data_IF_923508857533
#
_entry.id   IF_923508857533
#
_cell.length_a   1.000
_cell.length_b   1.000
_cell.length_c   1.000
_cell.angle_alpha   90.00
_cell.angle_beta   90.00
_cell.angle_gamma   90.00
#
_symmetry.space_group_name_H-M   'P 1'
#
loop_
_entity.id
_entity.type
_entity.pdbx_description
1 polymer ?
#
# COMPACT_ATOMS: atom_id res chain seq x y z
N UNK A 1 0.29 11.87 20.67
CA UNK A 1 -0.02 10.82 19.90
C UNK A 1 0.66 10.84 18.79
N UNK A 2 1.32 9.61 18.60
CA UNK A 2 1.78 9.20 17.33
C UNK A 2 1.32 8.58 16.40
N UNK A 3 1.64 8.12 14.96
CA UNK A 3 1.05 7.65 13.80
C UNK A 3 1.64 6.69 13.63
N UNK A 4 1.77 5.35 13.30
CA UNK A 4 2.97 4.35 12.50
C UNK A 4 1.86 3.26 11.41
N UNK A 5 2.78 3.13 10.95
CA UNK A 5 2.36 1.88 9.75
C UNK A 5 2.76 0.75 10.42
N UNK A 6 1.79 -0.18 9.71
CA UNK A 6 1.86 -1.39 9.50
C UNK A 6 2.07 -2.19 8.31
N UNK A 7 2.95 -3.20 7.84
CA UNK A 7 2.51 -3.59 6.95
C UNK A 7 2.46 -4.88 6.53
N UNK A 8 1.46 -5.24 5.79
CA UNK A 8 1.50 -7.16 5.79
C UNK A 8 1.54 -7.69 4.56
N UNK A 9 2.24 -8.48 3.75
CA UNK A 9 2.50 -8.88 2.90
C UNK A 9 1.57 -9.95 2.81
N UNK A 10 0.98 -10.34 1.06
CA UNK A 10 0.11 -11.08 0.84
C UNK A 10 1.19 -12.30 0.30
N UNK A 11 1.49 -13.24 0.71
CA UNK A 11 1.79 -15.03 0.81
C UNK A 11 0.87 -15.78 -0.13
N UNK A 12 -0.22 -15.81 0.02
CA UNK A 12 -0.95 -16.34 -1.15
C UNK A 12 -2.05 -15.64 -1.00
N UNK A 13 -3.58 -16.20 -1.71
CA UNK A 13 -5.39 -16.22 -1.26
C UNK A 13 -5.30 -16.17 -0.15
N UNK A 14 -6.27 -15.50 0.79
CA UNK A 14 -6.40 -15.78 1.77
C UNK A 14 -5.09 -15.40 2.97
N UNK A 15 -3.91 -15.40 2.71
CA UNK A 15 -2.37 -15.84 3.43
C UNK A 15 -1.79 -14.27 3.42
N UNK A 16 -1.52 -13.90 4.43
CA UNK A 16 -0.74 -12.84 4.98
C UNK A 16 0.23 -12.89 5.67
N UNK A 17 1.28 -12.81 5.74
CA UNK A 17 2.47 -12.42 6.76
C UNK A 17 2.48 -10.80 7.52
N UNK A 18 2.72 -10.53 8.71
CA UNK A 18 3.72 -9.26 9.13
C UNK A 18 4.94 -9.28 8.91
N UNK A 19 5.81 -7.74 8.20
CA UNK A 19 6.54 -7.54 7.50
C UNK A 19 7.18 -6.71 7.98
N UNK A 20 8.58 -6.34 8.92
CA UNK A 20 8.71 -5.41 9.70
C UNK A 20 8.96 -4.04 8.50
N UNK A 21 8.75 -2.95 9.60
CA UNK A 21 8.84 -1.66 8.95
C UNK A 21 10.45 -1.03 8.19
N UNK A 22 11.14 -1.85 8.59
CA UNK A 22 12.29 -1.37 7.91
C UNK A 22 12.67 -2.45 6.57
N UNK A 23 12.26 -3.73 7.03
CA UNK A 23 12.08 -4.55 5.84
C UNK A 23 11.32 -4.00 4.52
N UNK A 24 10.47 -3.57 5.06
CA UNK A 24 9.12 -2.49 3.68
C UNK A 24 10.14 -1.69 3.27
N UNK A 25 10.38 -0.71 4.05
CA UNK A 25 10.92 0.55 3.76
C UNK A 25 12.54 0.30 2.82
N UNK A 26 13.24 -0.80 2.90
CA UNK A 26 14.32 -1.25 2.46
C UNK A 26 13.68 -1.79 1.16
N UNK A 27 12.87 -2.45 0.99
CA UNK A 27 12.28 -2.71 -0.35
C UNK A 27 11.14 -1.18 -1.36
N UNK A 28 10.99 -0.42 0.02
CA UNK A 28 10.10 0.62 -1.09
C UNK A 28 10.99 1.83 -1.30
N UNK A 29 12.37 2.18 -0.71
CA UNK A 29 13.03 3.60 -1.02
C UNK A 29 14.70 3.16 -1.43
N UNK A 30 14.63 1.70 -1.15
CA UNK A 30 16.16 0.85 -1.83
C UNK A 30 16.27 -0.13 -2.83
N UNK A 31 17.20 -0.95 -2.43
CA UNK A 31 16.92 -1.84 -3.42
C UNK A 31 16.97 -3.50 -3.00
N UNK A 32 16.23 -3.39 -1.71
CA UNK A 32 15.60 -4.42 -1.37
C UNK A 32 14.47 -5.66 -2.09
N UNK A 33 14.22 -6.37 -1.70
CA UNK A 33 13.61 -7.65 -2.15
C UNK A 33 12.60 -7.96 -1.28
N UNK A 34 11.25 -8.20 -2.05
CA UNK A 34 10.38 -8.76 -1.19
C UNK A 34 9.73 -9.99 -2.01
N UNK A 35 8.95 -11.46 -1.91
CA UNK A 35 8.53 -12.28 -2.62
C UNK A 35 7.41 -11.82 -3.16
N UNK A 36 7.49 -12.08 -4.98
CA UNK A 36 6.26 -11.87 -5.26
C UNK A 36 5.33 -13.29 -5.45
N UNK A 37 3.93 -12.66 -5.58
CA UNK A 37 3.14 -13.97 -5.76
C UNK A 37 3.59 -14.73 -7.51
N UNK A 38 3.07 -15.49 -7.84
CA UNK A 38 3.12 -16.26 -9.16
C UNK A 38 3.04 -14.98 -10.22
N UNK A 39 2.02 -13.63 -10.40
CA UNK A 39 2.29 -13.30 -11.20
C UNK A 39 2.94 -11.85 -11.21
N UNK A 40 3.97 -11.92 -10.53
CA UNK A 40 5.23 -10.95 -10.41
C UNK A 40 4.61 -9.44 -9.61
N UNK A 41 3.13 -9.40 -8.72
CA UNK A 41 2.96 -8.97 -7.92
C UNK A 41 3.01 -8.76 -6.41
N UNK A 42 4.49 -8.18 -5.80
CA UNK A 42 4.01 -7.96 -4.39
C UNK A 42 2.72 -7.35 -3.71
N UNK A 43 2.30 -7.91 -3.28
CA UNK A 43 0.77 -7.43 -2.65
C UNK A 43 0.77 -7.03 -1.01
N UNK A 44 0.10 -6.02 -0.70
CA UNK A 44 0.56 -5.84 0.70
C UNK A 44 -1.06 -4.61 1.38
N UNK A 45 -1.06 -4.97 2.40
CA UNK A 45 -1.55 -4.02 3.45
C UNK A 45 -0.88 -2.68 3.96
N UNK A 46 -0.69 -1.68 3.84
CA UNK A 46 -0.60 -0.80 4.98
C UNK A 46 -1.85 -0.27 5.72
N UNK A 47 -1.41 -0.64 7.03
CA UNK A 47 -2.46 -0.15 8.31
C UNK A 47 -1.99 0.97 9.26
N UNK A 48 -2.92 2.47 9.11
CA UNK A 48 -2.29 3.46 9.68
C UNK A 48 -2.57 3.26 11.14
N UNK A 49 -2.13 2.98 12.24
CA UNK A 49 -2.54 3.32 13.57
C UNK A 49 -2.00 3.94 14.57
N UNK A 50 -3.06 4.99 15.00
CA UNK A 50 -2.68 5.44 16.14
C UNK A 50 -2.05 4.56 17.30
N UNK A 51 -1.02 5.22 18.05
CA UNK A 51 -0.70 4.66 18.74
C UNK A 51 -0.52 5.86 20.28
N UNK A 52 -0.81 5.02 21.34
CA UNK A 52 -0.86 6.18 22.89
C UNK A 52 -0.13 5.42 23.59
N UNK A 53 0.79 5.86 24.39
CA UNK A 53 1.70 5.09 25.46
C UNK A 53 2.41 3.89 25.28
N UNK A 54 2.76 3.91 23.49
CA UNK A 54 3.21 2.87 22.90
C UNK A 54 2.11 1.51 23.00
N UNK A 55 1.25 1.74 23.05
CA UNK A 55 -0.10 1.22 22.48
C UNK A 55 -1.02 1.29 21.54
N UNK A 56 -0.98 0.57 20.56
CA UNK A 56 -1.83 0.76 19.54
C UNK A 56 -3.76 0.81 19.86
N UNK A 57 -4.36 2.33 19.36
CA UNK A 57 -5.61 2.07 19.95
C UNK A 57 -6.87 2.86 19.17
N UNK A 58 -6.43 2.73 17.55
CA UNK A 58 -7.06 2.77 16.27
C UNK A 58 -6.48 2.79 15.26
N UNK A 59 -6.88 1.73 14.38
CA UNK A 59 -6.90 1.68 12.84
C UNK A 59 -7.20 3.07 12.02
N UNK A 60 -6.64 4.15 12.07
CA UNK A 60 -7.17 5.19 11.22
C UNK A 60 -7.68 5.01 9.80
N UNK A 61 -6.66 4.13 8.79
CA UNK A 61 -6.89 3.46 7.59
C UNK A 61 -6.31 2.47 7.28
N UNK A 62 -6.75 1.92 6.13
CA UNK A 62 -6.33 0.70 5.88
C UNK A 62 -6.08 1.20 3.93
N UNK A 63 -4.91 0.82 3.26
CA UNK A 63 -5.04 0.83 2.00
C UNK A 63 -4.04 -0.53 1.60
N UNK A 64 -4.61 -1.17 0.38
CA UNK A 64 -4.43 -2.54 -0.09
C UNK A 64 -3.34 -1.86 -1.64
N UNK A 65 -2.06 -2.15 -1.77
CA UNK A 65 -1.08 -1.80 -2.47
C UNK A 65 -0.47 -3.53 -3.40
N UNK A 66 -0.16 -3.00 -4.64
CA UNK A 66 0.03 -4.44 -5.04
C UNK A 66 1.71 -3.22 -5.71
N UNK A 67 2.38 -3.96 -5.80
CA UNK A 67 4.15 -3.71 -6.34
C UNK A 67 4.40 -4.60 -7.47
N UNK A 68 4.75 -4.53 -9.27
CA UNK A 68 5.08 -4.81 -10.19
C UNK A 68 6.73 -5.30 -9.75
N UNK A 69 7.51 -6.77 -9.58
CA UNK A 69 8.73 -6.70 -9.51
C UNK A 69 9.24 -7.69 -10.63
N UNK A 70 10.37 -7.95 -10.65
CA UNK A 70 11.13 -8.59 -11.24
C UNK A 70 11.66 -9.96 -10.59
N UNK A 71 12.38 -10.80 -11.49
CA UNK A 71 12.51 -12.11 -10.77
C UNK A 71 12.90 -12.32 -9.88
N UNK A 72 14.08 -11.24 -9.53
CA UNK A 72 14.82 -11.38 -8.12
C UNK A 72 14.17 -10.81 -7.30
N UNK A 73 12.54 -10.38 -7.21
CA UNK A 73 12.28 -9.96 -6.25
C UNK A 73 12.10 -8.05 -5.76
N UNK A 74 12.81 -7.35 -6.61
CA UNK A 74 13.57 -6.22 -6.89
C UNK A 74 12.48 -5.51 -7.45
N UNK A 75 11.80 -3.95 -7.58
CA UNK A 75 10.88 -3.39 -7.61
C UNK A 75 11.14 -3.26 -9.22
N UNK A 76 10.11 -3.27 -10.25
CA UNK A 76 10.16 -3.09 -11.82
C UNK A 76 10.56 -1.78 -12.08
N UNK A 77 11.61 -1.49 -13.07
CA UNK A 77 12.10 -0.21 -13.19
C UNK A 77 11.22 0.89 -13.85
N UNK A 78 10.59 -0.03 -14.88
CA UNK A 78 9.56 0.72 -15.88
C UNK A 78 8.15 0.95 -15.17
N UNK A 79 7.60 0.30 -14.28
CA UNK A 79 6.73 0.19 -13.74
C UNK A 79 6.75 1.40 -12.18
N UNK A 80 7.75 1.47 -11.91
CA UNK A 80 7.89 2.03 -10.91
C UNK A 80 8.18 4.00 -12.09
N UNK A 81 8.20 3.79 -12.90
CA UNK A 81 8.75 5.03 -13.45
C UNK A 81 7.20 5.56 -13.90
N UNK A 82 6.27 4.45 -14.57
CA UNK A 82 4.86 4.67 -14.97
C UNK A 82 4.09 5.18 -13.42
N UNK A 83 4.11 4.68 -12.54
CA UNK A 83 3.69 5.16 -11.28
C UNK A 83 4.05 6.57 -10.59
N UNK A 84 5.38 6.71 -10.97
CA UNK A 84 5.90 8.19 -10.55
C UNK A 84 5.29 9.07 -11.46
N UNK A 85 5.10 8.49 -12.84
CA UNK A 85 4.67 9.56 -13.82
C UNK A 85 3.18 9.81 -13.29
N UNK A 86 2.26 8.76 -13.55
CA UNK A 86 0.91 9.16 -12.52
C UNK A 86 0.68 9.97 -11.61
N UNK A 87 1.55 9.91 -10.30
CA UNK A 87 2.13 10.49 -9.11
C UNK A 87 2.37 12.28 -9.63
N UNK A 88 2.99 12.68 -10.64
CA UNK A 88 3.24 13.69 -10.91
C UNK A 88 1.98 14.24 -11.73
N UNK A 89 1.48 13.24 -12.59
CA UNK A 89 0.29 13.97 -12.94
C UNK A 89 -0.88 14.64 -12.31
N UNK A 90 -1.41 13.61 -11.10
CA UNK A 90 -2.09 13.85 -9.87
C UNK A 90 -1.62 15.06 -9.60
N UNK A 91 -0.50 15.65 -9.18
CA UNK A 91 0.01 16.52 -8.25
C UNK A 91 -0.12 17.65 -9.35
N UNK A 92 0.42 17.33 -10.73
CA UNK A 92 0.72 19.29 -11.82
C UNK A 92 -1.41 18.92 -11.79
N UNK A 93 -2.26 18.60 -11.92
CA UNK A 93 -3.24 19.50 -12.17
C UNK A 93 -4.21 19.81 -10.67
N UNK A 94 -3.56 19.98 -9.51
CA UNK A 94 -3.67 20.04 -8.27
C UNK A 94 -3.96 21.71 -8.59
N UNK A 95 -3.83 22.37 -9.65
CA UNK A 95 -3.39 24.14 -10.12
C UNK A 95 -5.71 24.43 -10.01
N UNK A 96 -5.53 25.73 -8.91
CA UNK A 96 -6.98 25.92 -8.94
C UNK A 96 -7.79 26.06 -10.17
N UNK A 97 -8.23 25.49 -10.85
CA UNK A 97 -9.58 25.80 -11.98
C UNK A 97 -10.37 26.40 -11.58
N UNK A 98 -11.56 26.94 -12.14
CA UNK A 98 -12.78 27.65 -12.54
C UNK A 98 -13.91 26.29 -11.48
N UNK A 99 -14.64 26.56 -10.58
CA UNK A 99 -15.62 26.00 -10.03
C UNK A 99 -16.37 24.66 -10.55
N UNK A 100 -16.07 25.29 -12.00
CA UNK A 100 -17.24 24.43 -13.34
C UNK A 100 -15.95 23.37 -14.12
N UNK A 101 -14.55 23.70 -14.06
CA UNK A 101 -13.61 22.91 -14.77
C UNK A 101 -13.23 21.61 -13.74
N UNK A 102 -13.36 20.67 -14.54
CA UNK A 102 -12.86 19.20 -14.17
C UNK A 102 -11.40 19.19 -14.70
N UNK A 103 -10.46 18.90 -14.14
CA UNK A 103 -9.23 18.76 -14.34
C UNK A 103 -9.09 17.10 -14.74
N UNK A 104 -9.17 16.78 -16.21
CA UNK A 104 -9.39 15.31 -16.60
C UNK A 104 -8.08 15.00 -16.70
N UNK A 105 -6.90 15.79 -16.76
CA UNK A 105 -5.51 15.17 -16.72
C UNK A 105 -5.09 14.33 -15.11
N UNK A 106 -5.45 15.54 -14.26
CA UNK A 106 -5.26 14.61 -12.46
C UNK A 106 -6.44 13.51 -12.15
N UNK A 107 -7.70 13.51 -13.01
CA UNK A 107 -8.83 12.37 -12.75
C UNK A 107 -8.36 11.28 -13.59
N UNK A 108 -7.44 11.21 -14.80
CA UNK A 108 -7.07 10.21 -15.34
C UNK A 108 -5.76 9.42 -14.96
N UNK A 109 -4.84 10.92 -14.49
CA UNK A 109 -3.41 9.88 -13.44
C UNK A 109 -3.94 9.66 -12.57
N UNK A 110 -4.95 9.68 -11.62
CA UNK A 110 -5.67 9.49 -10.68
C UNK A 110 -5.80 7.77 -10.97
N UNK A 111 -6.82 7.74 -12.09
CA UNK A 111 -7.15 6.57 -12.58
C UNK A 111 -6.29 5.21 -12.54
N UNK A 112 -4.66 5.90 -13.38
CA UNK A 112 -3.97 5.14 -13.64
C UNK A 112 -3.48 5.14 -12.53
N UNK A 113 -2.94 5.79 -11.55
CA UNK A 113 -2.30 5.41 -10.10
C UNK A 113 -2.86 4.33 -9.65
N UNK A 114 -4.55 4.53 -9.18
CA UNK A 114 -5.18 3.34 -8.94
C UNK A 114 -4.77 1.92 -9.55
N UNK A 115 -5.08 1.86 -10.63
CA UNK A 115 -4.88 1.00 -11.41
C UNK A 115 -3.57 -0.41 -11.24
N UNK A 116 -2.29 0.81 -11.29
CA UNK A 116 -1.02 0.58 -11.11
C UNK A 116 -1.19 0.12 -9.71
N UNK A 117 -1.17 1.00 -8.93
CA UNK A 117 -0.96 0.20 -7.40
C UNK A 117 -1.60 0.06 -6.30
N UNK A 118 -3.11 0.00 -6.69
CA UNK A 118 -4.27 -0.92 -5.63
C UNK A 118 -4.34 -2.23 -6.36
N UNK A 119 -5.19 -2.84 -5.39
CA UNK A 119 -5.17 -4.12 -5.72
C UNK A 119 -6.70 -4.45 -4.56
N UNK A 120 -7.79 -5.49 -5.09
CA UNK A 120 -8.64 -5.52 -4.47
C UNK A 120 -8.54 -6.75 -3.58
N UNK A 121 -8.51 -6.66 -2.08
CA UNK A 121 -8.68 -7.68 -1.36
C UNK A 121 -9.93 -8.86 -1.17
N UNK A 122 -10.08 -10.26 -1.15
CA UNK A 122 -11.03 -10.87 -1.02
C UNK A 122 -11.34 -11.12 0.53
N UNK A 123 -12.48 -11.46 0.74
CA UNK A 123 -12.73 -11.35 2.02
C UNK A 123 -11.86 -12.27 3.12
N UNK A 124 -11.47 -13.51 2.59
CA UNK A 124 -10.11 -14.35 3.50
C UNK A 124 -9.22 -13.51 3.93
N UNK A 125 -8.48 -12.83 2.61
CA UNK A 125 -7.24 -11.88 3.03
C UNK A 125 -8.04 -10.48 3.91
N UNK A 126 -8.94 -10.30 3.73
CA UNK A 126 -9.72 -8.88 4.84
C UNK A 126 -9.35 -9.68 6.45
N UNK A 127 -10.57 -11.14 6.39
CA UNK A 127 -10.73 -11.87 7.82
C UNK A 127 -8.92 -12.08 8.12
N UNK A 128 -8.36 -12.44 7.53
CA UNK A 128 -6.66 -12.70 7.73
C UNK A 128 -5.87 -11.46 8.49
N UNK A 129 -6.28 -10.21 7.50
CA UNK A 129 -5.85 -9.15 7.80
C UNK A 129 -6.10 -8.56 9.65
N UNK A 130 -7.41 -8.62 9.39
CA UNK A 130 -8.05 -8.21 10.52
C UNK A 130 -7.54 -9.24 11.81
N UNK A 131 -7.48 -10.74 12.00
CA UNK A 131 -6.66 -11.32 12.65
C UNK A 131 -5.03 -11.08 13.33
N UNK A 132 -4.15 -10.80 12.20
CA UNK A 132 -3.01 -9.93 12.17
C UNK A 132 -2.82 -8.49 13.00
N UNK A 133 -4.00 -8.02 12.65
CA UNK A 133 -4.20 -6.28 13.36
C UNK A 133 -4.44 -6.59 14.57
N UNK A 134 -5.42 -7.39 14.61
CA UNK A 134 -5.68 -7.71 16.87
C UNK A 134 -4.58 -8.35 17.31
N UNK A 135 -3.77 -9.05 16.44
CA UNK A 135 -2.83 -10.20 17.89
C UNK A 135 -1.28 -9.02 17.65
N UNK A 136 -1.02 -8.62 16.67
CA UNK A 136 -0.22 -7.36 16.70
C UNK A 136 -0.64 -6.32 17.79
N UNK A 137 -1.96 -5.89 17.99
CA UNK A 137 -1.80 -4.61 18.81
C UNK A 137 -2.71 -5.41 20.15
N UNK A 138 -2.50 -6.44 20.23
CA UNK A 138 -3.29 -7.75 21.45
C UNK A 138 -4.35 -6.93 22.32
N UNK A 139 -5.34 -6.38 21.19
CA UNK A 139 -6.61 -6.02 21.25
C UNK A 139 -7.42 -6.22 20.14
N UNK A 140 -8.96 -5.90 20.19
CA UNK A 140 -9.49 -5.40 19.16
C UNK A 140 -9.58 -4.58 18.33
N UNK A 141 -8.89 -4.29 17.10
CA UNK A 141 -8.77 -3.01 16.58
C UNK A 141 -9.30 -2.69 15.26
N UNK A 142 -9.78 -3.71 14.62
CA UNK A 142 -11.01 -4.18 13.40
C UNK A 142 -11.50 -5.29 13.95
#
# INVERSE_FOLDING_TARGET
MNITAWYFLRTAPGELAATSRSSFEAFALHDGRLTAGDDGFVRYAEVLVEVVERRAVKVLRTDFHQVRVGEDGRRDPDHEAETMAAVAGMLSGSQPLAADVINAEATFAKRRYERLNRWQPTADDLAKLRELVNAKARSELM
#
